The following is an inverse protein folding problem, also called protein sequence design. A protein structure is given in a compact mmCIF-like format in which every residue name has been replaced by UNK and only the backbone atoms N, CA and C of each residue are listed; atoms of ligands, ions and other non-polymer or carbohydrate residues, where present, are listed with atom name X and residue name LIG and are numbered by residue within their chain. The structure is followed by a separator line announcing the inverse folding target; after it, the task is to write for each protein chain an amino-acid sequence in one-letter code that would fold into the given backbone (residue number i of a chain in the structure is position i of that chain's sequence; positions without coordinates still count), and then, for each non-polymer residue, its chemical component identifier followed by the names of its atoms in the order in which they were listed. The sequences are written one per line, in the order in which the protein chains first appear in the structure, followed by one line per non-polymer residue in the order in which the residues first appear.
data_IF_944513524643
#
_entry.id   IF_944513524643
#
_cell.length_a   1.000
_cell.length_b   1.000
_cell.length_c   1.000
_cell.angle_alpha   90.00
_cell.angle_beta   90.00
_cell.angle_gamma   90.00
#
_symmetry.space_group_name_H-M   'P 1'
#
loop_
_entity.id
_entity.type
_entity.pdbx_description
1 polymer ?
#
# COMPACT_ATOMS: atom_id res chain seq x y z
N UNK A 1 -6.76 -0.53 15.03
CA UNK A 1 -6.31 -1.79 14.65
C UNK A 1 -5.46 -1.59 13.71
N UNK A 2 -5.72 -0.69 12.67
CA UNK A 2 -4.77 -0.23 10.77
C UNK A 2 -3.71 0.10 12.06
N UNK A 3 -3.39 0.83 13.02
CA UNK A 3 -1.87 1.36 13.45
C UNK A 3 -1.24 0.18 13.66
N UNK A 4 -1.43 -1.02 14.61
CA UNK A 4 -1.59 -2.04 15.05
C UNK A 4 -0.35 -2.94 14.10
N UNK A 5 -1.73 -2.95 12.83
CA UNK A 5 -0.96 -3.75 11.37
C UNK A 5 0.25 -2.75 10.89
N UNK A 6 0.14 -1.72 10.88
CA UNK A 6 1.15 -0.96 10.66
C UNK A 6 2.74 -1.30 11.02
N UNK A 7 2.65 -1.15 12.15
CA UNK A 7 3.84 -1.41 13.43
C UNK A 7 3.97 -3.05 13.19
N UNK A 8 3.04 -4.56 12.81
CA UNK A 8 3.74 -5.74 12.67
C UNK A 8 4.63 -5.34 11.26
N UNK A 9 3.39 -4.90 10.36
CA UNK A 9 3.88 -5.00 8.94
C UNK A 9 5.72 -4.58 8.85
N UNK A 10 6.01 -3.32 10.06
CA UNK A 10 7.50 -2.63 9.43
C UNK A 10 8.27 -3.26 10.46
N UNK A 11 8.05 -3.64 10.98
CA UNK A 11 8.71 -5.16 11.76
C UNK A 11 9.15 -5.85 10.79
N UNK A 12 8.60 -6.23 9.74
CA UNK A 12 8.75 -7.49 8.99
C UNK A 12 9.58 -6.85 7.40
N UNK A 13 9.20 -5.33 7.42
CA UNK A 13 9.62 -3.95 6.54
C UNK A 13 11.23 -4.08 6.34
N UNK A 14 11.79 -3.91 8.10
CA UNK A 14 13.24 -3.11 8.65
C UNK A 14 13.85 -4.17 8.24
N UNK A 15 14.05 -5.71 8.63
CA UNK A 15 15.35 -5.99 7.84
C UNK A 15 14.96 -6.54 7.16
N UNK A 16 14.45 -6.67 6.14
CA UNK A 16 14.08 -6.57 4.64
C UNK A 16 14.82 -5.36 4.06
N UNK A 17 14.77 -4.05 4.63
CA UNK A 17 15.51 -2.99 3.91
C UNK A 17 16.65 -3.03 3.94
N UNK A 18 17.09 -3.57 4.72
CA UNK A 18 19.00 -3.53 5.23
C UNK A 18 19.49 -4.71 4.37
N UNK A 19 18.91 -6.07 4.35
CA UNK A 19 19.05 -7.05 3.07
C UNK A 19 19.18 -6.17 1.41
N UNK A 20 18.15 -5.67 1.30
CA UNK A 20 18.05 -4.84 -0.20
C UNK A 20 19.13 -3.72 0.01
N UNK A 21 19.36 -3.24 1.10
CA UNK A 21 20.52 -2.23 0.78
C UNK A 21 21.98 -2.74 0.06
N UNK A 22 22.44 -4.07 0.99
CA UNK A 22 23.97 -5.00 0.71
C UNK A 22 23.22 -5.66 -0.55
N UNK A 23 22.50 -5.89 -1.03
CA UNK A 23 21.82 -6.34 -1.97
C UNK A 23 22.26 -5.83 -3.59
N UNK A 24 21.62 -4.26 -3.50
CA UNK A 24 22.26 -3.28 -4.15
C UNK A 24 23.25 -3.18 -4.73
N UNK A 25 24.36 -2.97 -3.65
CA UNK A 25 25.57 -2.42 -3.76
C UNK A 25 26.42 -3.87 -4.50
N UNK A 26 25.97 -4.89 -4.60
CA UNK A 26 26.86 -6.28 -5.39
C UNK A 26 25.97 -7.19 -6.67
N UNK A 27 25.10 -6.27 -7.10
CA UNK A 27 24.02 -6.49 -8.06
C UNK A 27 24.15 -5.65 -9.40
N UNK A 28 23.70 -5.43 -10.13
CA UNK A 28 23.35 -5.58 -11.71
C UNK A 28 22.17 -4.74 -11.72
N UNK A 29 21.66 -4.03 -12.52
CA UNK A 29 20.73 -3.40 -12.28
C UNK A 29 19.36 -3.95 -13.14
N UNK A 30 19.50 -5.21 -13.93
CA UNK A 30 18.80 -6.11 -14.50
C UNK A 30 17.91 -6.98 -13.60
N UNK A 31 19.03 -7.27 -12.36
CA UNK A 31 18.42 -8.21 -11.42
C UNK A 31 18.49 -7.79 -9.80
N UNK A 32 18.36 -6.97 -10.32
CA UNK A 32 17.88 -6.15 -8.92
C UNK A 32 16.10 -5.81 -9.09
N UNK A 33 15.92 -5.52 -10.36
CA UNK A 33 14.37 -5.62 -11.06
C UNK A 33 13.66 -6.47 -10.65
N UNK A 34 14.45 -7.28 -10.82
CA UNK A 34 13.41 -8.91 -11.08
C UNK A 34 13.61 -9.11 -9.58
N UNK A 35 14.22 -8.62 -8.44
CA UNK A 35 14.24 -9.14 -7.36
C UNK A 35 13.09 -8.40 -6.77
N UNK A 36 12.94 -7.11 -7.04
CA UNK A 36 11.90 -5.66 -7.03
C UNK A 36 10.79 -6.59 -7.04
N UNK A 37 10.10 -7.22 -8.83
CA UNK A 37 9.33 -7.89 -8.83
C UNK A 37 8.84 -8.91 -8.12
N UNK A 38 9.36 -9.58 -7.79
CA UNK A 38 9.13 -11.09 -7.03
C UNK A 38 9.08 -10.58 -5.56
N UNK A 39 9.89 -9.30 -4.90
CA UNK A 39 9.37 -8.76 -3.59
C UNK A 39 7.73 -8.05 -3.71
N UNK A 40 7.65 -7.57 -4.43
CA UNK A 40 6.38 -6.55 -5.08
C UNK A 40 5.69 -7.36 -5.56
N UNK A 41 5.74 -8.73 -5.84
CA UNK A 41 4.74 -9.96 -5.86
C UNK A 41 4.04 -10.70 -5.00
N UNK A 42 5.08 -10.52 -3.88
CA UNK A 42 5.02 -11.42 -2.57
C UNK A 42 4.36 -10.41 -1.98
N UNK A 43 4.38 -9.48 -1.77
CA UNK A 43 3.65 -8.10 -0.66
C UNK A 43 1.95 -7.90 -1.57
N UNK A 44 1.83 -8.11 -2.78
CA UNK A 44 0.62 -7.75 -3.33
C UNK A 44 0.12 -9.07 -2.86
N UNK A 45 0.38 -10.16 -2.82
CA UNK A 45 0.00 -11.33 -2.24
C UNK A 45 -0.67 -11.15 -0.52
N UNK A 46 0.48 -11.19 -0.07
CA UNK A 46 0.09 -10.88 1.34
C UNK A 46 -1.25 -9.47 1.79
N UNK A 47 -0.87 -9.06 0.59
CA UNK A 47 -1.84 -7.74 0.99
C UNK A 47 -3.10 -8.22 0.49
N UNK A 48 -3.40 -9.02 -0.42
CA UNK A 48 -4.85 -9.49 -0.63
C UNK A 48 -5.15 -10.64 0.42
N UNK A 49 -4.58 -11.34 0.68
CA UNK A 49 -5.01 -12.44 1.29
C UNK A 49 -5.47 -11.68 3.06
N UNK A 50 -4.40 -10.51 3.28
CA UNK A 50 -4.71 -9.59 4.46
C UNK A 50 -5.80 -8.72 4.66
N UNK A 51 -6.47 -8.89 3.64
CA UNK A 51 -7.61 -7.46 3.02
C UNK A 51 -8.89 -8.81 3.82
N UNK A 52 -8.63 -10.12 2.84
CA UNK A 52 -9.80 -11.04 3.13
C UNK A 52 -9.63 -10.98 4.49
N UNK A 53 -8.82 -11.24 5.22
CA UNK A 53 -8.67 -12.20 6.94
C UNK A 53 -8.90 -10.57 7.50
N UNK A 54 -8.73 -9.62 7.16
CA UNK A 54 -9.09 -8.01 7.80
C UNK A 54 -10.75 -7.77 7.96
N UNK A 55 -11.06 -8.20 6.36
CA UNK A 55 -12.72 -7.83 6.34
C UNK A 55 -13.69 -9.11 7.00
N UNK A 56 -13.07 -10.08 7.48
CA UNK A 56 -13.88 -11.49 8.06
C UNK A 56 -13.64 -10.93 9.32
N UNK A 57 -12.23 -11.12 10.39
CA UNK A 57 -12.03 -10.69 11.64
C UNK A 57 -12.56 -9.35 12.18
N UNK A 58 -12.46 -8.42 11.49
CA UNK A 58 -12.70 -6.98 12.35
C UNK A 58 -13.99 -6.96 12.91
N UNK A 59 -14.34 -7.35 12.49
CA UNK A 59 -16.35 -7.27 13.12
C UNK A 59 -16.38 -8.01 14.38
N UNK A 60 -16.24 -9.38 14.61
CA UNK A 60 -16.15 -10.33 15.88
C UNK A 60 -14.62 -9.99 16.65
N UNK A 61 -13.34 -9.56 16.05
CA UNK A 61 -12.33 -8.92 16.52
C UNK A 61 -13.22 -7.63 17.80
N UNK A 62 -13.67 -6.71 17.20
CA UNK A 62 -14.45 -5.16 17.95
C UNK A 62 -15.25 -5.86 18.97
N UNK A 63 -16.40 -6.77 18.42
CA UNK A 63 -17.27 -7.31 19.65
C UNK A 63 -16.50 -7.94 20.41
N UNK A 64 -15.55 -8.18 20.87
CA UNK A 64 -14.86 -9.29 21.97
C UNK A 64 -14.23 -8.56 22.47
N UNK A 65 -14.21 -7.39 22.08
CA UNK A 65 -12.58 -6.64 22.74
C UNK A 65 -13.13 -5.11 23.21
N UNK A 66 -14.45 -4.66 22.78
CA UNK A 66 -15.39 -3.58 23.27
C UNK A 66 -16.98 -3.47 23.46
N UNK A 67 -17.26 -4.77 23.47
CA UNK A 67 -18.72 -5.30 23.60
C UNK A 67 -19.49 -5.10 22.40
N UNK A 68 -20.74 -6.21 22.80
CA UNK A 68 -21.53 -6.20 21.43
C UNK A 68 -22.02 -5.63 20.81
N UNK A 69 -22.22 -3.97 21.51
CA UNK A 69 -23.24 -2.88 20.99
C UNK A 69 -22.35 -2.06 19.74
N UNK A 70 -21.19 -2.20 19.76
CA UNK A 70 -20.13 -1.37 18.80
C UNK A 70 -20.28 -1.87 17.62
N UNK A 71 -21.65 -2.34 16.87
CA UNK A 71 -21.42 -2.64 14.93
C UNK A 71 -20.73 -1.64 13.98
N UNK A 72 -19.79 -1.50 13.10
CA UNK A 72 -19.58 -1.26 12.22
C UNK A 72 -20.49 -1.58 11.12
N UNK A 73 -20.60 -0.91 10.06
CA UNK A 73 -21.59 -1.27 9.18
C UNK A 73 -20.62 -1.73 7.94
N UNK A 74 -20.43 -3.06 7.51
CA UNK A 74 -19.58 -4.27 6.75
C UNK A 74 -18.83 -3.07 5.17
N UNK A 75 -19.96 -2.20 4.83
CA UNK A 75 -19.35 -1.45 3.93
C UNK A 75 -17.77 -0.49 4.48
N UNK A 76 -18.03 -0.24 6.15
CA UNK A 76 -16.74 0.91 6.42
C UNK A 76 -15.49 -0.61 6.49
N UNK A 77 -16.04 -1.70 7.28
CA UNK A 77 -14.95 -2.65 6.95
C UNK A 77 -13.87 -2.93 5.89
N UNK A 78 -15.37 -3.26 5.06
CA UNK A 78 -14.59 -3.27 3.78
C UNK A 78 -13.60 -2.28 2.95
N UNK A 79 -14.32 -1.04 3.49
CA UNK A 79 -13.02 0.57 2.78
C UNK A 79 -11.55 0.23 3.74
N UNK A 80 -12.03 -0.42 4.82
CA UNK A 80 -10.80 -0.51 6.07
C UNK A 80 -9.98 -1.49 5.59
N UNK A 81 -10.22 -2.57 4.77
CA UNK A 81 -9.67 -3.66 4.45
C UNK A 81 -8.58 -3.27 3.10
N UNK A 82 -9.52 -2.17 2.29
CA UNK A 82 -8.82 -1.92 1.21
C UNK A 82 -7.51 -0.99 1.33
N UNK A 83 -8.26 -0.35 2.45
CA UNK A 83 -7.08 1.02 2.83
C UNK A 83 -5.85 -0.05 3.54
N UNK A 84 -6.29 -1.34 4.23
CA UNK A 84 -5.00 -1.90 4.50
C UNK A 84 -4.51 -2.79 3.26
N UNK A 85 -4.84 -3.56 2.27
CA UNK A 85 -4.58 -3.56 1.40
C UNK A 85 -3.39 -2.44 0.77
N UNK A 86 -3.63 -1.65 0.64
CA UNK A 86 -2.88 -0.15 0.03
C UNK A 86 -1.47 -0.13 0.64
N UNK A 87 -1.86 -0.39 2.26
CA UNK A 87 -0.56 -0.24 3.14
C UNK A 87 0.59 -1.16 3.15
N UNK A 88 0.30 -2.41 3.03
CA UNK A 88 0.80 -3.57 3.04
C UNK A 88 1.14 -3.48 1.50
N UNK A 89 1.08 -3.21 0.32
CA UNK A 89 1.10 -3.48 -0.88
C UNK A 89 2.51 -2.71 -1.08
N UNK A 90 2.22 -1.34 -0.90
CA UNK A 90 3.28 -0.75 -0.92
C UNK A 90 4.55 -0.67 -0.34
N UNK A 91 4.78 -1.70 0.14
CA UNK A 91 5.71 -2.06 1.47
C UNK A 91 7.03 -2.52 0.55
N UNK A 92 6.77 -2.79 -0.23
CA UNK A 92 8.28 -3.23 -1.73
C UNK A 92 8.96 -1.84 -2.10
N UNK A 93 8.14 -0.83 -2.68
CA UNK A 93 8.10 0.21 -3.13
C UNK A 93 9.11 0.98 -2.05
N UNK A 94 8.68 1.05 -0.91
CA UNK A 94 9.34 2.16 0.42
C UNK A 94 10.41 1.20 0.38
N UNK A 95 10.51 -0.27 0.72
CA UNK A 95 12.18 -0.83 0.87
C UNK A 95 12.81 -0.66 -0.09
N UNK A 96 12.57 -0.75 -1.28
CA UNK A 96 13.60 -0.22 -2.48
C UNK A 96 14.09 0.73 -2.30
N UNK A 97 13.09 1.96 -2.45
CA UNK A 97 13.42 3.75 -2.39
C UNK A 97 14.27 3.42 -1.69
N UNK A 98 14.20 3.17 -0.29
CA UNK A 98 15.00 3.47 1.01
C UNK A 98 16.00 2.84 0.97
N UNK A 99 16.32 1.49 0.15
CA UNK A 99 17.58 1.27 0.02
C UNK A 99 18.40 1.80 -1.00
N UNK A 100 17.82 2.39 -2.06
CA UNK A 100 18.43 3.20 -3.17
C UNK A 100 18.75 5.07 -2.97
N UNK A 101 18.41 5.10 -1.66
CA UNK A 101 18.60 6.34 -0.67
C UNK A 101 17.81 7.43 -1.63
N UNK A 102 16.66 7.12 -2.66
CA UNK A 102 16.17 8.06 -2.85
C UNK A 102 15.02 8.61 -2.08
N UNK A 103 15.58 10.19 -2.06
CA UNK A 103 14.67 11.11 -0.97
C UNK A 103 14.07 12.06 -1.88
N UNK A 104 14.18 12.20 -2.95
CA UNK A 104 13.55 13.79 -3.54
C UNK A 104 12.18 13.10 -3.61
N UNK A 105 10.93 12.55 -3.62
CA UNK A 105 9.97 12.69 -3.51
C UNK A 105 8.75 12.48 -2.37
N UNK A 106 10.21 13.87 -1.24
CA UNK A 106 9.64 14.48 -0.58
C UNK A 106 8.36 15.07 0.01
N UNK A 107 8.12 15.50 -1.16
CA UNK A 107 6.52 16.46 -2.06
C UNK A 107 5.64 15.40 -1.59
N UNK A 108 5.68 13.99 -2.47
CA UNK A 108 4.84 13.25 -2.63
C UNK A 108 3.95 12.71 -1.29
N UNK A 109 4.39 12.69 -0.18
CA UNK A 109 3.34 12.92 1.19
C UNK A 109 2.44 14.03 1.60
N UNK A 110 3.52 15.08 1.12
CA UNK A 110 2.46 16.41 1.69
C UNK A 110 0.90 16.85 0.41
N UNK A 111 1.30 16.07 -1.25
CA UNK A 111 0.55 16.07 -1.71
C UNK A 111 -0.67 15.32 -1.75
N UNK A 112 -0.13 14.10 -1.12
CA UNK A 112 -0.83 12.80 -0.56
C UNK A 112 -1.71 13.35 0.49
N UNK A 113 -1.47 14.25 1.52
CA UNK A 113 -2.51 14.83 2.73
C UNK A 113 -3.02 15.79 2.35
N UNK A 114 -2.29 16.75 1.43
CA UNK A 114 -3.79 17.63 0.23
C UNK A 114 -4.58 17.14 -0.19
N UNK A 115 -4.63 15.90 -0.70
CA UNK A 115 -5.42 15.65 -1.95
C UNK A 115 -6.36 14.55 -0.93
N UNK A 116 -5.83 14.17 0.46
CA UNK A 116 -6.54 13.30 1.07
C UNK A 116 -7.53 14.45 1.70
N UNK A 117 -7.34 15.49 2.40
CA UNK A 117 -8.04 16.77 2.92
C UNK A 117 -9.55 17.13 1.75
N UNK A 118 -8.72 17.44 0.69
CA UNK A 118 -9.54 18.65 -0.54
C UNK A 118 -10.83 16.76 -0.81
N UNK A 119 -10.55 15.82 -0.93
CA UNK A 119 -11.62 14.82 -1.20
C UNK A 119 -12.15 14.39 -0.01
N UNK A 120 -11.56 14.10 0.95
CA UNK A 120 -12.29 13.88 2.48
C UNK A 120 -13.49 15.36 3.10
N UNK A 121 -12.71 16.18 2.49
CA UNK A 121 -14.12 17.47 2.51
C UNK A 121 -14.87 17.62 2.10
N UNK A 122 -14.49 17.21 0.31
CA UNK A 122 -15.70 16.85 -0.53
C UNK A 122 -16.39 16.09 -0.35
N UNK A 123 -16.20 14.82 -0.04
CA UNK A 123 -17.27 13.74 0.13
C UNK A 123 -18.34 13.58 1.68
N UNK A 124 -17.42 14.71 2.02
CA UNK A 124 -17.40 13.87 3.73
C UNK A 124 -19.20 14.73 3.89
N UNK A 125 -19.55 15.84 2.81
CA UNK A 125 -21.07 16.30 3.06
C UNK A 125 -22.12 15.31 2.43
N UNK A 126 -21.77 14.23 1.44
CA UNK A 126 -22.36 14.18 0.99
C UNK A 126 -22.58 12.01 1.76
N UNK A 127 -21.46 11.82 1.87
CA UNK A 127 -21.31 10.09 2.36
C UNK A 127 -20.54 10.08 3.83
N UNK A 128 -20.74 11.38 4.73
CA UNK A 128 -19.99 11.02 6.07
C UNK A 128 -18.86 10.38 6.45
N UNK A 129 -19.33 9.86 7.43
CA UNK A 129 -18.00 9.23 8.31
C UNK A 129 -17.32 8.17 6.32
N UNK A 130 -17.88 7.49 5.91
CA UNK A 130 -17.70 7.11 4.50
C UNK A 130 -16.90 7.84 3.66
N UNK A 131 -16.88 9.02 3.34
CA UNK A 131 -16.37 10.22 2.61
C UNK A 131 -15.65 10.36 3.05
N UNK A 132 -14.95 10.29 4.25
CA UNK A 132 -13.66 10.75 4.64
C UNK A 132 -12.28 9.54 4.40
N UNK A 133 -12.65 8.57 4.29
CA UNK A 133 -12.28 7.04 4.13
C UNK A 133 -12.08 6.73 2.72
N UNK A 134 -13.18 7.35 1.56
CA UNK A 134 -12.79 7.10 0.24
C UNK A 134 -11.58 8.64 -0.26
N UNK A 135 -11.82 9.25 0.40
CA UNK A 135 -10.80 10.65 0.46
C UNK A 135 -9.31 9.72 1.11
N UNK A 136 -9.38 9.03 2.03
CA UNK A 136 -8.16 8.49 2.22
C UNK A 136 -7.45 7.35 0.81
N UNK A 137 -8.74 5.97 0.85
CA UNK A 137 -8.45 5.68 -0.38
C UNK A 137 -7.79 6.40 -1.51
N UNK A 138 -9.13 7.13 -2.37
CA UNK A 138 -8.18 7.55 -3.75
C UNK A 138 -6.93 8.42 -3.42
N UNK A 139 -6.63 9.05 -2.33
CA UNK A 139 -5.30 9.32 -2.02
C UNK A 139 -4.40 8.13 -1.98
N UNK A 140 -4.53 7.27 -1.81
CA UNK A 140 -3.69 6.04 -1.45
C UNK A 140 -3.09 5.66 -2.50
N UNK A 141 -4.54 5.20 -3.57
CA UNK A 141 -4.24 4.90 -4.87
C UNK A 141 -3.48 5.74 -5.76
N UNK A 142 -3.87 6.64 -5.90
CA UNK A 142 -3.03 7.76 -6.73
C UNK A 142 -1.71 7.87 -6.49
N UNK A 143 -1.48 8.32 -5.03
CA UNK A 143 -0.15 8.83 -4.87
C UNK A 143 0.67 7.68 -4.19
N UNK A 144 0.83 6.28 -3.66
CA UNK A 144 0.93 5.47 -3.03
C UNK A 144 1.11 4.58 -4.14
N UNK A 145 0.15 3.95 -5.00
CA UNK A 145 -0.10 2.81 -5.99
C UNK A 145 0.42 3.19 -6.98
N UNK A 146 0.48 4.61 -7.56
CA UNK A 146 0.58 4.53 -9.08
C UNK A 146 1.68 5.82 -9.21
N UNK A 147 2.00 7.27 -8.40
CA UNK A 147 3.06 7.93 -8.10
C UNK A 147 4.31 7.32 -7.62
N UNK A 148 4.26 7.18 -6.85
CA UNK A 148 5.69 6.38 -6.12
C UNK A 148 6.02 5.22 -6.94
N UNK A 149 5.93 3.88 -7.15
CA UNK A 149 6.36 2.68 -8.33
C UNK A 149 6.92 3.62 -9.19
N UNK A 150 5.93 3.99 -10.12
CA UNK A 150 6.31 4.95 -11.59
C UNK A 150 7.38 5.46 -11.14
N UNK A 151 7.72 6.73 -9.67
CA UNK A 151 8.80 7.24 -10.03
C UNK A 151 10.47 6.36 -9.48
N UNK A 152 10.08 5.24 -8.70
CA UNK A 152 10.92 3.98 -8.80
C UNK A 152 11.23 3.04 -10.02
N UNK A 153 10.70 3.23 -10.54
CA UNK A 153 10.71 2.46 -12.11
C UNK A 153 11.70 3.33 -12.98
N UNK A 154 11.37 4.89 -12.50
CA UNK A 154 12.34 5.68 -13.48
C UNK A 154 13.46 6.18 -13.25
N UNK A 155 13.79 6.33 -11.88
CA UNK A 155 14.75 6.84 -11.28
C UNK A 155 15.89 5.37 -11.10
N UNK A 156 15.07 4.21 -10.61
CA UNK A 156 15.68 3.55 -10.28
C UNK A 156 16.21 2.31 -11.38
N UNK A 157 15.39 2.04 -12.06
CA UNK A 157 15.72 0.93 -13.16
C UNK A 157 15.72 1.48 -14.79
N UNK A 158 15.73 2.60 -14.69
CA UNK A 158 15.85 3.51 -16.09
C UNK A 158 15.23 2.78 -17.03
N UNK A 159 13.76 2.20 -16.76
CA UNK A 159 12.51 1.49 -17.21
C UNK A 159 11.30 2.72 -17.76
N UNK A 160 10.85 2.04 -18.76
CA UNK A 160 9.95 2.90 -19.81
C UNK A 160 8.72 2.81 -18.97
N UNK A 161 8.13 4.24 -19.24
CA UNK A 161 6.51 3.70 -18.27
C UNK A 161 5.10 2.97 -18.80
N UNK A 162 5.69 2.29 -20.07
CA UNK A 162 4.70 0.98 -20.49
C UNK A 162 5.04 -0.40 -19.37
N UNK A 163 6.82 -0.58 -19.19
CA UNK A 163 6.83 -1.85 -18.72
C UNK A 163 6.11 -1.86 -17.17
N UNK A 164 6.03 -0.43 -16.50
CA UNK A 164 5.49 -0.08 -15.29
C UNK A 164 4.04 -0.28 -15.44
N UNK A 165 3.35 -0.41 -16.64
CA UNK A 165 1.88 -0.31 -16.53
C UNK A 165 1.80 -1.78 -16.30
N UNK A 166 2.63 -2.29 -17.42
CA UNK A 166 2.37 -4.10 -17.86
C UNK A 166 2.51 -4.77 -16.23
N UNK A 167 3.32 -4.58 -15.56
CA UNK A 167 3.82 -5.32 -14.00
C UNK A 167 2.51 -4.83 -13.51
N UNK A 168 2.12 -3.83 -13.30
CA UNK A 168 1.32 -3.24 -12.72
C UNK A 168 -0.40 -3.53 -12.77
N UNK A 169 -0.33 -3.56 -13.95
CA UNK A 169 -1.80 -4.47 -14.51
C UNK A 169 -1.87 -5.62 -13.84
N UNK A 170 -0.96 -6.51 -14.18
CA UNK A 170 -0.51 -7.71 -14.12
C UNK A 170 -0.90 -8.51 -12.39
N UNK A 171 0.01 -7.42 -11.30
CA UNK A 171 -0.56 -7.22 -10.26
C UNK A 171 -1.98 -7.24 -9.79
N UNK A 172 -2.47 -6.27 -10.36
CA UNK A 172 -4.25 -5.87 -10.11
C UNK A 172 -4.88 -6.67 -10.31
N UNK A 173 -4.57 -7.28 -11.83
CA UNK A 173 -5.67 -8.74 -11.94
C UNK A 173 -5.24 -10.18 -10.83
N UNK A 174 -3.71 -10.23 -10.64
CA UNK A 174 -3.48 -11.33 -9.67
C UNK A 174 -4.28 -11.28 -8.30
N UNK A 175 -4.62 -9.79 -7.99
CA UNK A 175 -4.32 -9.70 -6.70
C UNK A 175 -6.59 -9.41 -6.89
N UNK A 176 -7.10 -9.12 -7.74
CA UNK A 176 -8.33 -9.24 -8.37
C UNK A 176 -9.21 -10.63 -8.36
N UNK A 177 -8.59 -11.25 -8.28
CA UNK A 177 -8.65 -12.82 -8.98
C UNK A 177 -8.84 -13.86 -7.43
N UNK A 178 -8.07 -12.93 -6.49
CA UNK A 178 -7.78 -13.50 -5.28
C UNK A 178 -9.21 -13.08 -4.28
N UNK A 179 -9.27 -11.60 -4.30
CA UNK A 179 -10.16 -10.94 -3.48
C UNK A 179 -11.60 -11.66 -4.29
#
# INVERSE_FOLDING_TARGET
FIQASAIIIGTIVSPLGAYIGNFLQRTDSNLTYLKFNSINTIFFLLASIGCIIYNNISTPFVQLWMGKDIIFSQDIVALLAVNFFCLVARSAVDIFKVAYGYMSDIHLPIIKGTLNLIISLALVNFYGVKGVIYGTICSNVIIIMLARPWYLYKEAFNLCTIDFIKDHIQLWVISLMIL
#
